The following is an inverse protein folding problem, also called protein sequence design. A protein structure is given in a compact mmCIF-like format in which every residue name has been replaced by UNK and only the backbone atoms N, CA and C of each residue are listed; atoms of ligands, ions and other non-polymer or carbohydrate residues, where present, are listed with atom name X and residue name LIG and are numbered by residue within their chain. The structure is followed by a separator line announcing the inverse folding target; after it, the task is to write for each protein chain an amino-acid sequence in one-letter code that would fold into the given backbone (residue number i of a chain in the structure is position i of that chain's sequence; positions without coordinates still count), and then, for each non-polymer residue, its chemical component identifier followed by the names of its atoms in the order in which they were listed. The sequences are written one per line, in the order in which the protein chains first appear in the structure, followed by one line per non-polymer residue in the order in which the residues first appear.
data_IF_885335837543
#
_entry.id   IF_885335837543
#
_cell.length_a   1.000
_cell.length_b   1.000
_cell.length_c   1.000
_cell.angle_alpha   90.00
_cell.angle_beta   90.00
_cell.angle_gamma   90.00
#
_symmetry.space_group_name_H-M   'P 1'
#
loop_
_entity.id
_entity.type
_entity.pdbx_description
1 polymer ?
#
# COMPACT_ATOMS: atom_id res chain seq x y z
N UNK A 1 0.95 21.33 -14.28
CA UNK A 1 0.95 21.70 -12.85
C UNK A 1 1.72 20.13 -12.49
N UNK A 2 2.37 19.37 -11.44
CA UNK A 2 3.05 18.82 -11.04
C UNK A 2 2.05 17.90 -9.93
N UNK A 3 1.82 16.76 -10.52
CA UNK A 3 0.86 15.53 -9.40
C UNK A 3 1.19 16.29 -7.78
N UNK A 4 0.38 16.42 -6.81
CA UNK A 4 -0.17 16.62 -5.87
C UNK A 4 -0.47 15.43 -5.02
N UNK A 5 0.88 15.13 -3.89
CA UNK A 5 0.43 14.14 -2.94
C UNK A 5 -0.24 15.15 -1.54
N UNK A 6 -1.23 13.97 -1.32
CA UNK A 6 -2.95 14.93 -0.60
C UNK A 6 -2.64 14.06 0.76
N UNK A 7 -2.23 12.85 1.03
CA UNK A 7 -2.37 12.21 2.07
C UNK A 7 -1.62 10.91 1.89
N UNK A 8 -1.35 9.96 2.61
CA UNK A 8 -0.51 8.25 3.27
C UNK A 8 -2.05 7.59 3.65
N UNK A 9 -2.49 6.47 2.55
CA UNK A 9 -3.05 5.56 2.69
C UNK A 9 -2.45 4.57 3.51
N UNK A 10 -3.06 4.07 4.93
CA UNK A 10 -2.02 3.27 5.87
C UNK A 10 -2.65 1.20 5.08
N UNK A 11 -1.86 0.74 4.85
CA UNK A 11 -1.63 -0.73 4.43
C UNK A 11 -1.04 -1.48 5.02
N UNK A 12 -2.15 -2.54 5.70
CA UNK A 12 -1.63 -3.89 6.29
C UNK A 12 -1.58 -5.01 6.02
N UNK A 13 -0.23 -5.32 5.93
CA UNK A 13 0.05 -6.41 5.51
C UNK A 13 0.09 -7.75 6.20
N UNK A 14 -0.45 -8.62 6.48
CA UNK A 14 -0.63 -9.54 7.68
C UNK A 14 -0.06 -11.15 6.92
N UNK A 15 0.82 -11.64 7.69
CA UNK A 15 1.31 -12.54 7.00
C UNK A 15 1.38 -13.99 7.90
N UNK A 16 0.49 -15.14 7.63
CA UNK A 16 0.14 -16.34 8.45
C UNK A 16 0.47 -17.45 7.67
N UNK A 17 0.94 -18.70 8.57
CA UNK A 17 0.86 -19.87 8.57
C UNK A 17 0.31 -20.85 9.29
N UNK A 18 -0.53 -21.28 8.43
CA UNK A 18 -1.89 -21.51 9.46
C UNK A 18 -2.39 -20.74 10.39
N UNK A 19 -2.52 -21.32 11.67
CA UNK A 19 -2.61 -20.48 12.71
C UNK A 19 -1.68 -19.39 13.27
N UNK A 20 -0.90 -19.54 12.86
CA UNK A 20 0.42 -18.73 12.94
C UNK A 20 0.51 -17.54 12.43
N UNK A 21 0.61 -16.13 12.98
CA UNK A 21 0.79 -14.89 12.74
C UNK A 21 2.78 -14.50 12.56
N UNK A 22 2.89 -15.02 11.02
CA UNK A 22 4.48 -14.78 10.83
C UNK A 22 5.40 -13.17 11.20
N UNK A 23 4.15 -12.39 10.08
CA UNK A 23 4.59 -11.17 10.27
C UNK A 23 3.62 -10.15 10.44
N UNK A 24 3.48 -8.94 10.77
CA UNK A 24 2.75 -7.62 10.36
C UNK A 24 3.28 -6.62 9.50
N UNK A 25 3.31 -6.22 8.72
CA UNK A 25 3.94 -4.85 8.12
C UNK A 25 2.91 -3.92 7.92
N UNK A 26 2.97 -2.23 8.55
CA UNK A 26 2.37 -1.42 8.32
C UNK A 26 3.26 -0.63 7.58
N UNK A 27 2.27 -0.17 6.47
CA UNK A 27 3.15 0.37 5.05
C UNK A 27 1.83 1.73 4.93
N UNK A 28 2.78 2.88 5.18
CA UNK A 28 2.24 4.34 4.50
C UNK A 28 2.45 4.56 2.78
N UNK A 29 1.19 4.35 2.27
CA UNK A 29 1.15 4.70 0.82
C UNK A 29 0.69 5.95 0.44
N UNK A 30 1.86 6.82 0.11
CA UNK A 30 1.64 8.59 -0.76
C UNK A 30 0.62 7.99 -1.20
N UNK A 31 -0.15 8.61 -1.11
CA UNK A 31 -1.41 9.28 -2.63
C UNK A 31 -1.63 10.32 -3.03
N UNK A 32 -1.73 10.24 -4.46
CA UNK A 32 -1.47 11.71 -5.27
C UNK A 32 -2.20 11.53 -6.32
N UNK A 33 -3.03 12.82 -6.07
CA UNK A 33 -4.11 13.24 -7.30
C UNK A 33 -3.57 14.07 -8.09
N UNK A 34 -4.10 14.13 -9.40
CA UNK A 34 -3.70 15.03 -10.32
C UNK A 34 -4.94 15.74 -10.08
N UNK A 35 -4.35 17.24 -10.22
CA UNK A 35 -4.78 18.63 -9.85
C UNK A 35 -5.49 18.65 -11.39
N UNK A 36 -5.90 17.97 -12.06
CA UNK A 36 -6.98 18.13 -13.71
C UNK A 36 -7.75 17.39 -13.37
N UNK A 37 -7.27 16.03 -12.65
CA UNK A 37 -8.52 15.10 -12.12
C UNK A 37 -9.95 15.71 -11.87
N UNK A 38 -11.01 15.19 -12.59
CA UNK A 38 -12.42 15.90 -12.26
C UNK A 38 -13.03 15.75 -10.99
N UNK A 39 -13.27 16.41 -9.88
CA UNK A 39 -13.88 16.75 -8.79
C UNK A 39 -14.89 16.45 -9.08
N UNK A 40 -15.62 14.64 -8.67
CA UNK A 40 -16.97 14.38 -8.60
C UNK A 40 -17.88 14.86 -7.29
N UNK A 41 -18.87 15.61 -7.17
CA UNK A 41 -19.84 16.14 -5.89
C UNK A 41 -20.83 14.81 -5.45
N UNK A 42 -20.99 14.20 -4.92
CA UNK A 42 -22.15 13.09 -4.33
C UNK A 42 -23.08 13.54 -4.01
N UNK A 43 -24.18 13.40 -4.37
CA UNK A 43 -25.86 13.83 -3.66
C UNK A 43 -25.88 13.85 -2.07
N UNK A 44 -25.28 12.83 -1.73
CA UNK A 44 -25.37 12.87 0.12
C UNK A 44 -23.54 14.18 0.72
N UNK A 45 -23.58 15.25 -0.23
CA UNK A 45 -22.27 15.85 0.20
C UNK A 45 -20.74 15.06 0.47
N UNK A 46 -20.51 13.86 -0.55
CA UNK A 46 -19.50 13.50 -0.68
C UNK A 46 -18.73 13.67 -1.75
N UNK A 47 -16.81 13.99 -1.41
CA UNK A 47 -16.55 14.48 -2.62
C UNK A 47 -15.77 13.58 -3.40
N UNK A 48 -15.66 12.65 -4.28
CA UNK A 48 -14.94 11.87 -5.08
C UNK A 48 -13.88 12.19 -5.87
N UNK A 49 -12.55 12.10 -5.95
CA UNK A 49 -11.31 12.33 -6.94
C UNK A 49 -10.69 11.09 -7.50
N UNK A 50 -10.54 10.83 -8.39
CA UNK A 50 -9.84 9.66 -8.70
C UNK A 50 -8.18 10.07 -8.10
N UNK A 51 -7.75 9.02 -7.22
CA UNK A 51 -6.34 9.01 -6.93
C UNK A 51 -5.73 7.59 -7.84
N UNK A 52 -4.65 8.56 -8.16
CA UNK A 52 -3.30 7.30 -8.70
C UNK A 52 -2.67 7.21 -7.66
N UNK A 53 -2.09 5.50 -6.96
CA UNK A 53 -1.72 4.91 -6.18
C UNK A 53 0.13 5.12 -7.50
N UNK A 54 0.75 5.44 -6.88
CA UNK A 54 2.56 6.08 -7.37
C UNK A 54 2.82 4.26 -8.17
N UNK A 55 3.67 4.55 -9.40
CA UNK A 55 3.75 3.62 -10.44
C UNK A 55 5.02 2.45 -9.38
N UNK A 56 5.71 3.65 -8.38
CA UNK A 56 6.32 2.63 -7.96
C UNK A 56 6.56 1.88 -6.55
N UNK A 57 4.67 2.52 -6.37
CA UNK A 57 4.15 1.43 -5.37
C UNK A 57 4.35 -0.17 -5.62
N UNK A 58 3.64 -0.31 -6.62
CA UNK A 58 4.28 -1.79 -6.74
C UNK A 58 5.04 -2.62 -6.88
N UNK A 59 6.11 -1.81 -7.35
CA UNK A 59 7.98 -2.55 -6.94
C UNK A 59 8.08 -1.96 -5.48
N UNK A 60 7.57 -1.29 -4.90
CA UNK A 60 7.84 -1.42 -3.22
C UNK A 60 7.28 -2.21 -2.73
N UNK A 61 5.95 -2.62 -2.68
CA UNK A 61 4.91 -3.78 -2.13
C UNK A 61 5.42 -5.25 -2.71
N UNK A 62 5.67 -4.76 -4.25
CA UNK A 62 6.49 -6.51 -4.51
C UNK A 62 8.28 -6.97 -3.51
N UNK A 63 8.77 -5.80 -3.39
CA UNK A 63 9.85 -5.90 -2.64
C UNK A 63 9.76 -6.60 -1.16
N UNK A 64 8.68 -5.29 -0.57
CA UNK A 64 8.36 -5.79 0.83
C UNK A 64 8.15 -7.15 0.93
N UNK A 65 7.24 -7.53 0.19
CA UNK A 65 6.85 -9.45 0.54
C UNK A 65 7.62 -9.88 -0.35
N UNK A 66 8.83 -9.69 -0.92
CA UNK A 66 9.74 -10.65 -1.25
C UNK A 66 10.72 -10.47 -0.01
N UNK A 67 10.92 -9.68 0.29
CA UNK A 67 11.90 -9.66 1.48
C UNK A 67 11.36 -10.24 2.84
N UNK A 68 10.25 -10.30 3.02
CA UNK A 68 9.65 -11.09 3.93
C UNK A 68 9.53 -12.15 3.96
N UNK A 69 9.05 -13.61 2.97
CA UNK A 69 9.16 -14.11 2.61
C UNK A 69 10.41 -15.16 2.65
N UNK A 70 11.75 -13.82 2.21
CA UNK A 70 12.95 -14.66 2.31
C UNK A 70 13.56 -14.83 3.36
N UNK A 71 12.93 -13.72 4.55
CA UNK A 71 13.24 -13.89 6.07
C UNK A 71 12.78 -14.79 6.92
N UNK A 72 11.56 -15.41 6.00
CA UNK A 72 10.61 -16.12 6.68
C UNK A 72 11.49 -17.43 5.97
N UNK A 73 11.73 -17.84 5.33
CA UNK A 73 12.64 -18.64 4.41
C UNK A 73 13.58 -19.07 5.56
N UNK A 74 14.29 -18.14 5.49
CA UNK A 74 16.05 -18.31 6.42
C UNK A 74 15.65 -18.47 8.23
N UNK A 75 14.44 -18.50 8.57
CA UNK A 75 14.01 -18.62 9.70
C UNK A 75 13.44 -20.32 10.10
N UNK A 76 12.94 -20.51 8.93
CA UNK A 76 13.09 -21.85 8.85
C UNK A 76 14.09 -22.87 8.62
N UNK A 77 15.09 -22.46 7.87
CA UNK A 77 16.52 -23.04 7.65
C UNK A 77 17.17 -23.21 9.18
N UNK A 78 16.74 -22.31 9.59
CA UNK A 78 18.18 -22.43 11.31
C UNK A 78 17.23 -23.15 11.97
N UNK A 79 16.31 -24.00 11.98
CA UNK A 79 15.48 -24.96 13.04
C UNK A 79 15.75 -26.17 12.24
#
# INVERSE_FOLDING_TARGET
MSDKQIGTYPLNIKIVSGSYEIANIDINVPIHVDPNERVEYQYNGGVSVHAKVPDEFKDKMRKVLVDAVMSLEESLKEN
#
